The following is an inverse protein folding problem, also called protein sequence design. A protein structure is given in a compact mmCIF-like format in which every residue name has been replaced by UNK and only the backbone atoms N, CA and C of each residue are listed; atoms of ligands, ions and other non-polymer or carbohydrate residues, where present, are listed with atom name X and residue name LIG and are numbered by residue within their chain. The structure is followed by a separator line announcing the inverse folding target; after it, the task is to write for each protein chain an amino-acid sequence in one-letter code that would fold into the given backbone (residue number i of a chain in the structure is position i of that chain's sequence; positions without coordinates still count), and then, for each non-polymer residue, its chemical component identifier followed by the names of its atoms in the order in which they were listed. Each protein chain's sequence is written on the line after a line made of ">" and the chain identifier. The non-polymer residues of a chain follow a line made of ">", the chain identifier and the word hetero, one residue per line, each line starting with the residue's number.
data_IF_517465445267
#
_entry.id   IF_517465445267
#
_cell.length_a   1.000
_cell.length_b   1.000
_cell.length_c   1.000
_cell.angle_alpha   90.00
_cell.angle_beta   90.00
_cell.angle_gamma   90.00
#
_symmetry.space_group_name_H-M   'P 1'
#
loop_
_entity.id
_entity.type
_entity.pdbx_description
1 polymer ?
#
# COMPACT_ATOMS: atom_id res chain seq x y z
N UNK A 1 19.67 -4.80 -5.33
CA UNK A 1 18.21 -4.80 -4.67
C UNK A 1 17.75 -3.31 -4.75
N UNK A 2 16.82 -2.71 -5.59
CA UNK A 2 16.18 -1.31 -5.36
C UNK A 2 14.76 -1.68 -4.90
N UNK A 3 14.22 -1.05 -3.64
CA UNK A 3 13.01 -0.79 -3.16
C UNK A 3 12.10 0.16 -3.59
N UNK A 4 11.76 -0.24 -4.33
CA UNK A 4 10.65 0.83 -5.40
C UNK A 4 9.67 1.39 -4.32
N UNK A 5 9.88 2.77 -4.11
CA UNK A 5 8.94 3.47 -3.05
C UNK A 5 7.54 3.98 -3.88
N UNK A 6 6.24 3.21 -3.88
CA UNK A 6 5.07 3.65 -4.22
C UNK A 6 4.71 5.41 -3.81
N UNK A 7 4.73 6.20 -4.57
CA UNK A 7 3.80 7.33 -4.23
C UNK A 7 2.59 7.72 -3.92
N UNK A 8 2.15 6.86 -2.89
CA UNK A 8 0.69 7.80 -2.64
C UNK A 8 0.87 7.83 -1.14
N UNK A 9 0.91 8.85 -0.43
CA UNK A 9 0.87 9.25 0.62
C UNK A 9 0.08 8.73 2.04
N UNK A 10 1.30 7.38 2.17
CA UNK A 10 1.49 7.70 3.45
C UNK A 10 2.77 7.86 3.57
N UNK A 11 2.85 8.73 5.30
CA UNK A 11 4.27 9.25 5.82
C UNK A 11 5.32 8.08 5.53
N UNK A 12 6.09 8.28 4.98
CA UNK A 12 7.17 6.93 4.82
C UNK A 12 7.51 6.90 6.17
N UNK A 13 8.06 5.39 6.55
CA UNK A 13 7.99 4.92 7.82
C UNK A 13 9.68 5.43 8.51
N UNK A 14 10.67 6.35 7.87
CA UNK A 14 11.46 7.17 7.75
C UNK A 14 11.12 8.75 8.64
N UNK A 15 9.94 9.06 7.77
CA UNK A 15 9.75 10.47 8.19
C UNK A 15 8.53 10.05 9.84
N UNK A 16 7.65 9.33 9.84
CA UNK A 16 7.76 8.78 11.36
C UNK A 16 8.44 8.61 12.01
N UNK A 17 9.92 8.33 11.86
CA UNK A 17 10.81 8.07 12.42
C UNK A 17 11.72 9.26 12.95
N UNK A 18 11.75 10.08 12.09
CA UNK A 18 11.67 11.75 12.23
C UNK A 18 11.05 12.05 13.27
N UNK A 19 9.99 12.14 13.33
CA UNK A 19 9.18 12.84 14.29
C UNK A 19 9.13 12.23 15.22
N UNK A 20 9.12 11.49 15.43
CA UNK A 20 8.66 10.63 16.68
C UNK A 20 10.84 10.68 17.69
N UNK A 21 11.50 10.90 17.24
CA UNK A 21 13.06 10.96 17.24
C UNK A 21 12.73 12.03 18.01
N UNK A 22 12.27 13.39 16.94
CA UNK A 22 12.55 14.83 17.60
C UNK A 22 11.81 14.86 18.73
N UNK A 23 10.54 14.49 19.12
CA UNK A 23 9.34 14.33 20.21
C UNK A 23 10.59 13.74 21.07
N UNK A 24 10.46 12.37 21.28
CA UNK A 24 11.19 11.70 22.66
C UNK A 24 12.21 12.59 22.30
N UNK A 25 13.44 13.21 22.10
CA UNK A 25 14.58 13.75 22.29
C UNK A 25 14.36 15.43 22.61
N UNK A 26 13.04 15.91 22.34
CA UNK A 26 12.62 17.08 23.38
C UNK A 26 12.37 17.06 24.62
N UNK A 27 11.32 16.19 24.46
CA UNK A 27 10.65 15.70 25.90
C UNK A 27 11.49 14.96 26.74
N UNK A 28 12.28 13.82 26.46
CA UNK A 28 13.60 13.59 27.64
C UNK A 28 14.64 14.92 27.66
N UNK A 29 14.79 15.40 27.43
CA UNK A 29 15.48 16.68 27.33
C UNK A 29 15.36 17.80 28.27
N UNK A 30 13.85 18.08 28.03
CA UNK A 30 12.88 18.63 29.09
C UNK A 30 13.01 17.84 30.51
N UNK A 31 12.70 17.00 30.80
CA UNK A 31 12.46 15.91 31.92
C UNK A 31 13.54 15.48 32.65
N UNK A 32 14.88 15.42 31.76
CA UNK A 32 16.34 15.31 32.21
C UNK A 32 16.46 16.91 32.95
N UNK A 33 16.15 17.90 32.88
CA UNK A 33 16.33 19.40 33.60
C UNK A 33 16.06 19.21 34.66
N UNK A 34 14.58 19.10 34.63
CA UNK A 34 13.42 19.31 35.43
C UNK A 34 13.86 17.73 36.74
N UNK A 35 14.06 16.84 36.42
CA UNK A 35 14.38 15.53 37.73
C UNK A 35 16.12 16.05 38.26
N UNK A 36 16.67 16.47 37.32
CA UNK A 36 18.38 16.73 37.91
C UNK A 36 18.10 18.44 38.93
N UNK A 37 17.78 18.92 37.86
CA UNK A 37 17.24 20.89 39.08
C UNK A 37 16.07 21.05 40.21
N UNK A 38 15.21 20.34 39.74
CA UNK A 38 13.96 20.09 40.66
C UNK A 38 13.54 19.42 41.04
N UNK A 39 13.47 18.48 40.89
CA UNK A 39 13.21 16.77 41.39
C UNK A 39 14.15 16.13 42.40
N UNK A 40 15.49 16.46 41.99
CA UNK A 40 16.91 15.74 42.31
C UNK A 40 16.63 14.14 42.00
N UNK A 41 15.97 14.04 41.24
CA UNK A 41 16.03 12.44 41.05
C UNK A 41 16.66 12.17 39.97
N UNK A 42 18.61 12.29 40.50
CA UNK A 42 19.48 11.75 39.56
C UNK A 42 19.67 10.65 39.03
N UNK A 43 19.06 9.15 39.02
CA UNK A 43 18.55 8.09 38.49
C UNK A 43 17.88 8.17 37.31
N UNK A 44 16.59 9.02 37.52
CA UNK A 44 15.60 9.32 36.67
C UNK A 44 16.01 10.15 35.58
N UNK A 45 17.01 11.04 36.10
CA UNK A 45 17.83 12.31 34.92
C UNK A 45 18.83 11.40 33.91
N UNK A 46 19.55 10.52 34.62
CA UNK A 46 20.22 10.08 33.86
C UNK A 46 20.15 9.56 32.78
N UNK A 47 19.23 8.44 33.17
CA UNK A 47 18.47 7.83 31.91
C UNK A 47 17.83 8.85 31.35
N UNK A 48 17.04 9.87 31.68
CA UNK A 48 16.26 10.99 30.75
C UNK A 48 17.70 11.07 29.47
N UNK A 49 18.58 11.78 29.77
CA UNK A 49 19.42 12.10 29.52
C UNK A 49 20.39 11.07 28.39
N UNK A 50 20.26 9.65 28.78
CA UNK A 50 20.76 8.84 28.05
C UNK A 50 19.78 8.21 26.61
N UNK A 51 18.03 8.73 26.79
CA UNK A 51 17.51 8.31 26.09
C UNK A 51 17.32 9.60 25.15
N UNK A 52 17.44 10.88 25.49
CA UNK A 52 17.41 12.05 24.75
C UNK A 52 18.62 12.16 23.45
N UNK A 53 19.57 11.54 24.47
CA UNK A 53 20.96 11.33 23.51
C UNK A 53 20.84 10.52 22.38
N UNK A 54 20.19 9.22 23.08
CA UNK A 54 20.03 8.12 21.73
C UNK A 54 18.82 8.68 20.67
N UNK A 55 17.98 9.22 21.34
CA UNK A 55 17.12 9.41 20.40
C UNK A 55 17.49 10.88 19.29
N UNK A 56 18.42 11.63 20.06
CA UNK A 56 19.18 12.60 18.57
C UNK A 56 20.17 11.59 17.80
N UNK A 57 20.71 10.85 18.37
CA UNK A 57 21.34 9.76 17.32
C UNK A 57 20.57 9.15 15.83
N UNK A 58 19.16 8.66 16.49
CA UNK A 58 18.95 8.33 15.95
C UNK A 58 17.95 9.36 14.74
N UNK A 59 17.54 10.63 15.25
CA UNK A 59 17.04 11.76 14.65
C UNK A 59 18.31 12.13 13.30
N UNK A 60 19.85 12.20 13.61
CA UNK A 60 21.05 12.57 13.15
C UNK A 60 20.91 11.46 12.00
N UNK A 61 21.27 10.08 12.44
CA UNK A 61 21.22 9.03 10.87
C UNK A 61 19.92 9.27 10.17
N UNK A 62 18.38 9.10 10.95
CA UNK A 62 17.14 9.63 9.71
C UNK A 62 17.22 10.96 8.97
N UNK A 63 17.70 11.77 9.57
CA UNK A 63 17.73 13.09 8.64
C UNK A 63 18.62 12.57 7.31
N UNK A 64 20.05 12.27 7.60
CA UNK A 64 21.23 11.72 6.83
C UNK A 64 20.49 10.63 6.01
N UNK A 65 19.19 10.26 5.76
CA UNK A 65 19.06 9.15 4.75
C UNK A 65 19.46 7.80 5.26
N UNK A 66 19.97 7.91 6.87
CA UNK A 66 20.98 6.16 7.11
C UNK A 66 20.17 5.38 8.30
N UNK A 67 19.03 5.82 7.91
CA UNK A 67 17.80 4.91 8.60
C UNK A 67 17.82 3.95 8.21
N UNK A 68 17.79 2.95 9.88
CA UNK A 68 17.67 1.18 9.89
C UNK A 68 16.60 1.14 10.54
N UNK A 69 15.59 -0.07 10.00
CA UNK A 69 14.41 -0.26 10.89
C UNK A 69 14.70 -0.70 12.72
N UNK A 70 15.91 -1.36 12.93
CA UNK A 70 16.00 -1.87 13.99
C UNK A 70 15.87 0.05 15.33
N UNK A 71 16.24 1.16 14.88
CA UNK A 71 16.41 2.25 15.69
C UNK A 71 15.44 2.69 15.74
N UNK A 72 14.05 2.19 15.33
CA UNK A 72 12.44 2.25 15.96
C UNK A 72 12.51 1.23 16.70
N UNK A 73 12.88 0.29 16.72
CA UNK A 73 12.55 -0.22 18.02
C UNK A 73 13.64 -0.41 19.39
N UNK A 74 14.85 -0.09 18.93
CA UNK A 74 15.30 0.70 20.60
C UNK A 74 14.58 1.94 20.86
N UNK A 75 14.64 2.91 20.27
CA UNK A 75 13.78 3.67 20.43
C UNK A 75 12.55 3.80 21.19
N UNK A 76 11.63 3.33 21.10
CA UNK A 76 10.28 2.86 21.50
C UNK A 76 10.52 2.01 23.02
N UNK A 77 11.79 0.83 23.05
CA UNK A 77 11.89 -0.05 24.22
C UNK A 77 12.76 0.50 25.05
N UNK A 78 13.42 1.63 24.55
CA UNK A 78 14.10 3.13 25.52
C UNK A 78 12.75 3.76 26.16
N UNK A 79 12.12 4.47 25.29
CA UNK A 79 10.88 4.94 25.86
C UNK A 79 9.60 4.24 26.56
N UNK A 80 9.56 3.27 26.43
CA UNK A 80 8.86 2.06 26.80
C UNK A 80 9.19 1.99 28.45
N UNK A 81 10.59 1.35 28.50
CA UNK A 81 11.31 1.01 29.99
C UNK A 81 11.70 2.57 30.81
N UNK A 82 11.77 3.90 30.16
CA UNK A 82 11.88 5.00 30.66
C UNK A 82 10.58 5.26 31.46
N UNK A 83 9.12 5.29 30.68
CA UNK A 83 7.87 5.34 31.17
C UNK A 83 7.37 4.36 32.49
N UNK A 84 7.89 2.91 31.97
CA UNK A 84 7.70 2.06 33.32
C UNK A 84 8.18 2.34 34.50
N UNK A 85 9.73 2.99 34.33
CA UNK A 85 10.78 3.04 35.02
C UNK A 85 10.57 4.55 36.12
N UNK A 86 9.69 5.77 34.75
CA UNK A 86 9.20 6.62 35.72
C UNK A 86 7.53 6.57 36.72
N UNK A 87 6.80 5.48 36.33
CA UNK A 87 5.89 5.13 36.80
C UNK A 87 6.16 4.20 38.35
N UNK A 88 7.43 3.58 38.40
CA UNK A 88 8.14 2.76 39.24
C UNK A 88 9.17 3.28 40.55
N UNK A 89 9.30 4.65 40.17
CA UNK A 89 9.63 5.47 40.74
C UNK A 89 9.49 6.97 40.98
N UNK A 90 8.94 7.26 40.51
CA UNK A 90 8.05 8.76 41.11
C UNK A 90 6.42 7.97 42.05
N UNK A 91 6.26 9.27 42.57
CA UNK A 91 4.52 8.98 43.35
C UNK A 91 3.59 8.86 42.00
N UNK A 92 2.35 8.27 42.51
CA UNK A 92 1.58 8.08 41.41
C UNK A 92 0.83 9.76 41.05
N UNK A 93 0.89 10.29 41.54
CA UNK A 93 0.25 12.01 41.72
C UNK A 93 1.20 12.52 40.95
N UNK A 94 2.43 12.23 40.49
CA UNK A 94 3.37 12.84 39.45
C UNK A 94 2.52 12.98 38.36
N UNK A 95 1.85 11.62 37.83
CA UNK A 95 0.61 11.40 36.24
C UNK A 95 1.93 10.49 35.35
N UNK A 96 3.08 9.91 36.04
CA UNK A 96 3.68 9.15 35.23
C UNK A 96 2.83 8.12 34.32
N UNK A 97 2.02 7.63 34.93
CA UNK A 97 1.08 6.69 33.96
C UNK A 97 0.37 7.22 32.64
N UNK A 98 0.38 8.62 32.64
CA UNK A 98 -0.28 9.59 31.50
C UNK A 98 0.22 8.98 30.61
N UNK A 99 1.31 9.06 30.20
CA UNK A 99 2.50 9.06 29.43
C UNK A 99 2.33 7.67 28.79
N UNK A 100 2.23 6.87 29.13
CA UNK A 100 1.89 5.06 29.03
C UNK A 100 0.40 5.27 27.68
N UNK A 101 -0.43 6.34 28.02
CA UNK A 101 -1.23 6.45 27.00
C UNK A 101 -1.47 6.48 25.73
N UNK A 102 -0.27 7.42 25.69
CA UNK A 102 0.26 7.65 23.86
C UNK A 102 0.90 6.55 22.92
N UNK A 103 1.55 5.72 24.26
CA UNK A 103 2.15 4.41 23.70
C UNK A 103 1.70 3.32 22.49
N UNK A 104 0.25 3.02 22.63
CA UNK A 104 -0.69 2.37 21.77
C UNK A 104 -0.29 3.41 20.28
N UNK A 105 -0.31 4.83 20.28
CA UNK A 105 -0.59 5.59 18.79
C UNK A 105 0.97 4.99 18.20
N UNK A 106 1.98 5.02 19.38
CA UNK A 106 3.43 4.71 18.30
C UNK A 106 3.20 3.34 17.91
N UNK A 107 2.90 2.06 18.97
CA UNK A 107 3.04 0.60 18.36
C UNK A 107 2.21 0.39 17.05
N UNK A 108 0.78 1.23 16.70
CA UNK A 108 0.50 0.72 15.64
C UNK A 108 1.54 1.85 14.27
N UNK A 109 1.62 2.90 14.66
CA UNK A 109 2.26 3.87 13.64
C UNK A 109 3.34 3.11 13.29
N UNK A 110 4.27 2.47 13.72
CA UNK A 110 5.39 1.95 13.68
C UNK A 110 5.71 1.01 12.72
N UNK A 111 4.91 -0.55 13.62
CA UNK A 111 5.27 -2.13 13.67
C UNK A 111 3.82 -2.07 12.91
N UNK A 112 3.05 -1.55 12.57
CA UNK A 112 1.44 -2.12 12.16
C UNK A 112 0.16 -3.07 12.82
N UNK A 113 -0.73 -3.56 12.54
CA UNK A 113 -1.77 -3.81 13.36
C UNK A 113 -1.05 -5.50 14.46
N UNK A 114 -0.15 -6.25 13.99
CA UNK A 114 -0.21 -7.47 14.46
C UNK A 114 0.90 -7.05 15.62
N UNK A 115 2.18 -6.51 15.35
CA UNK A 115 3.39 -6.04 16.72
C UNK A 115 2.55 -4.77 17.20
N UNK A 116 1.93 -3.92 16.77
CA UNK A 116 0.83 -2.83 17.59
C UNK A 116 0.02 -3.46 18.60
N UNK A 117 -0.66 -4.35 18.47
CA UNK A 117 -1.34 -5.05 19.12
C UNK A 117 -0.48 -6.02 19.97
N UNK A 118 0.19 -6.57 20.19
CA UNK A 118 1.15 -7.43 20.99
C UNK A 118 2.06 -6.37 21.82
N UNK A 119 2.66 -5.19 21.22
CA UNK A 119 3.28 -4.23 22.23
C UNK A 119 2.65 -3.79 22.99
N UNK A 120 1.44 -3.15 22.34
CA UNK A 120 0.14 -2.80 23.25
C UNK A 120 -0.21 -3.43 24.90
N UNK A 121 -0.80 -5.00 24.14
CA UNK A 121 -0.85 -5.51 25.55
C UNK A 121 0.02 -5.61 26.64
N UNK A 122 1.09 -6.43 25.45
CA UNK A 122 2.47 -6.51 27.34
C UNK A 122 2.14 -4.89 28.01
N UNK A 123 2.44 -3.65 27.25
CA UNK A 123 2.89 -2.58 28.20
C UNK A 123 1.60 -1.88 29.16
N UNK A 124 0.09 -2.99 28.60
CA UNK A 124 -0.77 -2.40 29.57
C UNK A 124 -0.59 -3.46 31.04
N UNK A 125 -0.17 -4.99 30.69
CA UNK A 125 -0.08 -6.07 31.74
C UNK A 125 1.07 -5.19 32.56
N UNK A 126 2.06 -4.66 31.84
CA UNK A 126 3.49 -4.17 32.67
C UNK A 126 3.18 -3.07 33.56
N UNK A 127 2.40 -2.39 32.94
CA UNK A 127 1.90 -0.71 33.97
C UNK A 127 1.03 -1.32 35.20
N UNK A 128 -0.41 -2.22 34.93
CA UNK A 128 -0.72 -2.57 35.67
C UNK A 128 -0.29 -3.20 37.12
N UNK A 129 0.47 -4.19 36.58
CA UNK A 129 1.57 -5.18 37.36
C UNK A 129 2.67 -3.67 38.36
N UNK A 130 2.72 -2.98 37.78
CA UNK A 130 4.26 -1.85 38.52
C UNK A 130 2.84 -1.13 39.34
N UNK A 131 1.87 -0.44 38.85
CA UNK A 131 0.69 0.30 39.75
C UNK A 131 0.46 -0.59 40.77
N UNK A 132 0.06 -1.83 40.69
CA UNK A 132 -0.39 -2.93 41.60
C UNK A 132 0.43 -2.91 42.83
N UNK A 133 1.87 -2.99 42.76
CA UNK A 133 2.71 -3.26 43.50
C UNK A 133 3.40 -1.82 44.43
N UNK A 134 3.07 -0.75 43.65
CA UNK A 134 3.66 0.81 44.45
C UNK A 134 2.27 1.27 44.79
N UNK A 135 1.06 0.75 45.30
CA UNK A 135 -0.17 1.63 45.80
C UNK A 135 -0.44 0.86 47.16
N UNK A 136 0.11 1.58 48.26
CA UNK A 136 0.15 1.82 49.70
C UNK A 136 -1.65 1.23 49.60
N UNK A 137 -1.58 0.03 50.76
CA UNK A 137 -2.95 -0.74 50.55
C UNK A 137 -3.81 0.63 51.77
N UNK A 138 -3.00 1.48 52.75
CA UNK A 138 -3.76 1.67 53.77
C UNK A 138 -4.48 3.11 53.54
N UNK A 139 -4.08 3.74 52.38
CA UNK A 139 -4.94 5.07 52.39
C UNK A 139 -5.40 5.23 50.97
N UNK A 140 -4.68 4.61 49.70
CA UNK A 140 -5.37 4.92 48.23
C UNK A 140 -5.95 3.32 47.85
N UNK A 141 -7.47 3.06 47.34
CA UNK A 141 -8.40 1.93 46.97
C UNK A 141 -6.90 1.70 45.45
N UNK A 142 -6.63 0.15 45.56
CA UNK A 142 -5.52 0.51 44.59
C UNK A 142 -6.18 0.27 43.41
N UNK A 143 -7.64 -0.83 43.11
CA UNK A 143 -7.95 -1.20 42.73
C UNK A 143 -8.39 -0.22 41.38
N UNK A 144 -8.94 0.98 42.22
CA UNK A 144 -9.45 1.84 41.39
C UNK A 144 -8.72 2.67 40.45
N UNK A 145 -7.44 2.84 41.14
CA UNK A 145 -6.55 3.17 39.95
C UNK A 145 -5.76 2.56 38.70
N UNK A 146 -5.78 1.17 39.21
CA UNK A 146 -5.38 0.33 38.58
C UNK A 146 -6.70 -0.08 37.35
N UNK A 147 -7.92 -0.09 37.66
CA UNK A 147 -8.80 -0.02 36.92
C UNK A 147 -8.94 0.92 35.71
N UNK A 148 -9.29 2.55 36.73
CA UNK A 148 -9.07 3.62 35.64
C UNK A 148 -8.10 3.75 35.09
N UNK A 149 -6.86 3.09 35.10
CA UNK A 149 -5.97 3.56 34.29
C UNK A 149 -6.16 1.97 33.13
N UNK A 150 -6.18 0.97 33.31
CA UNK A 150 -6.40 -0.18 32.17
C UNK A 150 -7.75 0.47 31.12
N UNK A 151 -8.62 0.95 31.94
CA UNK A 151 -10.12 0.95 31.28
C UNK A 151 -9.98 2.43 29.98
N UNK A 152 -9.16 3.49 30.80
CA UNK A 152 -8.68 4.53 29.86
C UNK A 152 -7.58 3.65 28.27
N UNK A 153 -6.66 3.58 28.94
CA UNK A 153 -5.70 2.53 28.40
C UNK A 153 -6.75 1.37 27.20
N UNK A 154 -7.28 0.58 27.62
CA UNK A 154 -8.12 0.23 26.85
C UNK A 154 -9.02 0.80 26.03
N UNK A 155 -9.64 1.41 26.13
CA UNK A 155 -10.42 2.37 25.19
C UNK A 155 -9.26 3.12 24.37
N UNK A 156 -8.64 3.98 24.28
CA UNK A 156 -7.34 4.44 23.42
C UNK A 156 -6.93 3.31 22.72
N UNK A 157 -6.53 2.06 23.15
CA UNK A 157 -6.14 0.97 22.10
C UNK A 157 -6.60 0.30 21.36
N UNK A 158 -8.30 0.70 21.84
CA UNK A 158 -9.19 -0.43 20.62
C UNK A 158 -9.54 0.96 19.74
N UNK A 159 -9.72 2.48 20.20
CA UNK A 159 -9.74 3.38 19.22
C UNK A 159 -7.96 3.46 18.20
N UNK A 160 -7.14 3.46 18.40
CA UNK A 160 -6.10 3.08 17.96
C UNK A 160 -5.79 2.04 16.86
N UNK A 161 -6.48 0.62 17.41
CA UNK A 161 -6.46 -0.69 16.75
C UNK A 161 -7.98 -0.56 15.40
N UNK A 162 -8.77 0.24 15.46
CA UNK A 162 -9.96 0.56 14.66
C UNK A 162 -9.21 1.41 13.64
N UNK A 163 -8.71 2.48 14.05
CA UNK A 163 -7.84 3.60 12.87
C UNK A 163 -7.24 2.97 12.35
N UNK A 164 -6.01 2.21 12.44
CA UNK A 164 -4.84 1.35 11.98
C UNK A 164 -5.89 0.52 10.65
N UNK A 165 -6.80 -0.28 11.68
CA UNK A 165 -7.56 -1.59 10.54
C UNK A 165 -8.31 -0.24 9.46
N UNK A 166 -8.90 0.40 9.78
CA UNK A 166 -9.52 1.24 8.74
C UNK A 166 -8.55 2.51 8.01
N UNK A 167 -7.44 2.82 8.59
CA UNK A 167 -6.38 3.11 7.35
C UNK A 167 -5.89 2.15 6.33
N UNK A 168 -5.61 0.67 6.60
CA UNK A 168 -5.73 -0.32 5.82
C UNK A 168 -6.45 -0.71 4.60
N UNK A 169 -7.57 -0.40 5.16
CA UNK A 169 -8.56 -0.82 4.35
C UNK A 169 -8.67 0.01 3.21
N UNK A 170 -8.64 1.25 3.57
CA UNK A 170 -8.77 2.70 2.73
C UNK A 170 -7.27 2.65 2.08
N UNK A 171 -6.13 2.48 2.64
CA UNK A 171 -5.03 2.49 1.71
C UNK A 171 -5.26 1.17 0.95
N UNK A 172 -5.60 0.30 0.88
CA UNK A 172 -5.92 -0.94 0.08
C UNK A 172 -7.39 -0.99 -1.27
N UNK A 173 -8.18 0.18 -0.56
CA UNK A 173 -9.67 0.67 -1.57
C UNK A 173 -8.85 1.49 -2.71
N UNK A 174 -8.18 2.09 -2.13
CA UNK A 174 -7.32 3.35 -2.84
C UNK A 174 -6.26 2.79 -4.12
N UNK A 175 -5.21 1.96 -3.28
CA UNK A 175 -4.54 1.19 -4.14
C UNK A 175 -5.44 -0.03 -5.44
N UNK A 176 -6.57 -0.33 -5.02
CA UNK A 176 -7.38 -0.96 -5.92
C UNK A 176 -8.06 0.02 -7.18
N UNK A 177 -8.77 0.87 -6.57
CA UNK A 177 -9.25 2.16 -7.69
C UNK A 177 -7.61 2.16 -8.34
N UNK A 178 -6.38 2.68 -8.50
CA UNK A 178 -5.52 2.80 -8.36
C UNK A 178 -5.05 1.70 -9.78
N UNK A 179 -5.75 0.90 -9.62
CA UNK A 179 -5.28 -0.43 -10.62
C UNK A 179 -6.24 -0.49 -11.60
N UNK A 180 -7.21 0.15 -11.53
CA UNK A 180 -8.62 -0.26 -12.71
C UNK A 180 -8.53 0.80 -13.37
N UNK A 181 -9.35 1.12 -14.27
CA UNK A 181 -9.65 1.53 -15.31
C UNK A 181 -10.95 2.28 -15.56
N UNK A 182 -11.17 3.39 -14.97
CA UNK A 182 -12.72 3.71 -14.75
C UNK A 182 -13.42 3.73 -15.58
N UNK A 183 -13.48 3.76 -17.06
CA UNK A 183 -14.16 3.18 -17.91
C UNK A 183 -15.23 2.16 -18.29
N UNK A 184 -13.96 1.51 -18.30
CA UNK A 184 -14.15 -0.14 -18.98
C UNK A 184 -14.06 -1.21 -17.61
N UNK A 185 -14.13 -0.53 -16.20
CA UNK A 185 -13.48 -1.69 -15.35
C UNK A 185 -12.63 -2.33 -15.53
N UNK A 186 -11.89 -2.36 -16.73
CA UNK A 186 -10.55 -3.46 -16.94
C UNK A 186 -9.61 -3.38 -15.82
N UNK A 187 -8.43 -4.22 -15.29
CA UNK A 187 -7.40 -3.24 -15.08
C UNK A 187 -6.84 -2.55 -16.07
N UNK A 188 -6.18 -1.59 -14.76
CA UNK A 188 -4.99 -0.31 -16.27
C UNK A 188 -3.48 -1.14 -16.06
N UNK A 189 -2.62 0.18 -16.68
CA UNK A 189 -1.47 0.09 -17.69
C UNK A 189 -0.70 -0.28 -15.91
N UNK A 190 -0.89 0.38 -14.94
CA UNK A 190 -0.37 -0.20 -13.53
C UNK A 190 -0.61 -1.39 -13.05
N UNK A 191 -2.09 -1.93 -13.31
CA UNK A 191 -1.92 -3.42 -13.14
C UNK A 191 -1.54 -4.17 -13.90
N UNK A 192 -1.40 -4.25 -15.11
CA UNK A 192 -0.48 -5.11 -16.11
C UNK A 192 0.70 -5.44 -15.72
N UNK A 193 1.87 -3.75 -15.04
CA UNK A 193 3.08 -4.22 -14.73
C UNK A 193 3.44 -4.85 -13.44
N UNK A 194 2.23 -4.49 -12.38
CA UNK A 194 1.91 -5.31 -11.20
C UNK A 194 1.82 -6.91 -10.93
N UNK A 195 0.74 -7.42 -12.24
CA UNK A 195 0.64 -8.80 -12.41
C UNK A 195 1.52 -9.39 -12.99
N UNK A 196 2.10 -8.79 -14.33
CA UNK A 196 3.28 -9.13 -15.05
C UNK A 196 4.19 -10.13 -14.02
N UNK A 197 4.72 -9.09 -12.86
CA UNK A 197 6.03 -9.17 -12.27
C UNK A 197 5.65 -10.74 -10.90
N UNK A 198 4.43 -10.76 -10.93
CA UNK A 198 3.88 -12.28 -10.27
C UNK A 198 3.73 -13.18 -11.28
N UNK A 199 3.14 -13.33 -12.57
CA UNK A 199 3.38 -14.42 -13.56
C UNK A 199 4.01 -14.36 -13.68
N UNK A 200 4.86 -14.00 -14.37
CA UNK A 200 6.39 -14.07 -15.04
C UNK A 200 7.21 -15.34 -13.98
N UNK A 201 7.11 -15.24 -12.65
CA UNK A 201 7.65 -16.07 -11.95
C UNK A 201 6.96 -17.76 -11.84
N UNK A 202 5.61 -17.31 -12.29
CA UNK A 202 4.51 -18.76 -11.70
C UNK A 202 4.55 -19.46 -13.14
N UNK A 203 4.45 -19.31 -14.04
CA UNK A 203 4.45 -19.64 -15.48
C UNK A 203 5.33 -19.51 -16.65
N UNK A 204 5.14 -20.52 -17.15
CA UNK A 204 6.52 -21.01 -18.39
C UNK A 204 6.09 -20.23 -19.64
N UNK A 205 4.78 -20.38 -20.21
CA UNK A 205 4.50 -19.86 -21.24
C UNK A 205 3.60 -18.48 -21.06
N UNK A 206 3.96 -17.18 -21.67
CA UNK A 206 2.81 -16.35 -21.92
C UNK A 206 3.34 -15.85 -22.70
N UNK A 207 1.65 -15.60 -23.40
CA UNK A 207 1.68 -14.20 -24.35
C UNK A 207 0.75 -13.46 -23.86
N UNK A 208 1.21 -12.71 -24.85
CA UNK A 208 0.68 -11.23 -24.78
C UNK A 208 0.01 -10.94 -26.24
N UNK A 209 -1.45 -10.52 -26.17
CA UNK A 209 -2.00 -10.08 -26.88
C UNK A 209 -1.98 -8.78 -26.85
N UNK A 210 -1.65 -7.82 -27.80
CA UNK A 210 -1.96 -5.99 -28.10
C UNK A 210 -3.02 -5.60 -28.85
N UNK A 211 -3.63 -5.11 -28.70
CA UNK A 211 -5.22 -4.86 -29.57
C UNK A 211 -5.16 -3.76 -29.50
N UNK A 212 -6.01 -2.91 -30.44
CA UNK A 212 -6.32 -1.60 -30.72
C UNK A 212 -7.45 -1.19 -31.43
N UNK A 213 -8.20 -0.70 -31.42
CA UNK A 213 -9.32 -0.18 -32.06
C UNK A 213 -8.86 0.94 -33.18
N UNK A 214 -9.55 -0.36 -34.24
CA UNK A 214 -8.91 0.65 -35.45
C UNK A 214 -10.06 1.73 -35.86
N UNK A 215 -9.58 2.93 -36.48
CA UNK A 215 -10.08 4.40 -36.42
C UNK A 215 -10.62 5.03 -35.67
N UNK A 216 -10.33 4.56 -34.06
CA UNK A 216 -11.08 5.11 -33.26
C UNK A 216 -11.55 6.30 -32.81
N UNK A 217 -10.36 7.36 -33.21
CA UNK A 217 -10.34 8.50 -33.56
C UNK A 217 -11.15 8.90 -34.78
N UNK A 218 -11.34 8.21 -35.80
CA UNK A 218 -12.66 8.86 -36.29
C UNK A 218 -14.43 8.30 -36.17
N UNK A 219 -14.11 7.24 -35.23
CA UNK A 219 -15.25 7.46 -34.29
C UNK A 219 -15.84 8.29 -33.70
N UNK A 220 -14.76 8.97 -32.95
CA UNK A 220 -14.82 10.24 -31.91
C UNK A 220 -15.49 11.61 -32.35
N UNK A 221 -14.44 11.61 -34.03
CA UNK A 221 -14.54 13.04 -34.65
C UNK A 221 -16.05 12.99 -35.22
N UNK A 222 -16.66 11.45 -35.74
CA UNK A 222 -17.63 11.49 -36.70
C UNK A 222 -19.02 11.61 -35.59
N UNK A 223 -18.58 10.83 -34.01
CA UNK A 223 -20.16 10.73 -33.41
C UNK A 223 -19.66 11.13 -31.99
N UNK A 224 -18.68 11.70 -31.87
CA UNK A 224 -18.95 12.17 -30.10
C UNK A 224 -17.79 11.77 -29.42
N UNK A 225 -17.45 11.86 -28.22
CA UNK A 225 -16.44 11.33 -27.49
C UNK A 225 -17.16 10.09 -26.83
N UNK A 226 -18.97 10.48 -26.33
CA UNK A 226 -19.84 9.63 -25.34
C UNK A 226 -20.06 8.18 -26.54
N UNK A 227 -19.84 8.77 -27.41
CA UNK A 227 -20.16 7.39 -28.45
C UNK A 227 -18.78 6.27 -28.23
N UNK A 228 -17.72 7.14 -28.78
CA UNK A 228 -16.70 6.42 -28.48
C UNK A 228 -16.03 5.42 -27.05
N UNK A 229 -16.73 6.25 -25.43
CA UNK A 229 -16.45 5.85 -24.59
C UNK A 229 -17.85 4.34 -24.62
N UNK A 230 -18.93 4.63 -25.14
CA UNK A 230 -19.80 3.45 -25.32
C UNK A 230 -19.18 1.95 -25.97
N UNK A 231 -18.61 2.66 -27.44
CA UNK A 231 -17.90 1.28 -27.67
C UNK A 231 -16.96 1.02 -26.87
N UNK A 232 -15.92 1.63 -26.22
CA UNK A 232 -14.80 1.02 -25.21
C UNK A 232 -15.59 0.23 -24.24
N UNK A 233 -16.20 0.81 -23.84
CA UNK A 233 -16.92 -0.32 -22.62
C UNK A 233 -17.45 -1.73 -23.72
N UNK A 234 -18.23 -1.30 -24.58
CA UNK A 234 -18.92 -2.94 -24.83
C UNK A 234 -17.72 -3.32 -25.86
N UNK A 235 -16.64 -3.04 -25.77
CA UNK A 235 -15.71 -3.78 -26.49
C UNK A 235 -14.48 -4.48 -25.27
N UNK A 236 -14.40 -3.92 -24.31
CA UNK A 236 -14.15 -4.55 -22.72
C UNK A 236 -15.04 -5.59 -22.68
N UNK A 237 -16.01 -5.47 -22.49
CA UNK A 237 -17.09 -6.46 -22.47
C UNK A 237 -17.17 -7.68 -23.42
N UNK A 238 -16.67 -7.96 -24.69
CA UNK A 238 -16.57 -8.71 -25.88
C UNK A 238 -14.92 -9.13 -25.33
N UNK A 239 -14.45 -8.67 -25.20
CA UNK A 239 -12.65 -8.55 -24.66
C UNK A 239 -12.77 -10.14 -23.03
N UNK A 240 -13.93 -9.66 -22.40
CA UNK A 240 -13.84 -10.34 -20.66
C UNK A 240 -14.62 -11.58 -21.52
N UNK A 241 -15.71 -11.98 -22.26
CA UNK A 241 -16.36 -12.85 -22.92
C UNK A 241 -15.36 -13.78 -23.39
N UNK A 242 -14.74 -13.18 -24.89
CA UNK A 242 -14.13 -13.91 -25.45
C UNK A 242 -12.86 -14.99 -24.92
N UNK A 243 -12.12 -14.42 -23.99
CA UNK A 243 -10.94 -14.72 -23.59
C UNK A 243 -11.37 -15.50 -22.42
N UNK A 244 -12.10 -14.93 -21.40
CA UNK A 244 -12.92 -15.88 -20.10
C UNK A 244 -11.46 -16.22 -19.58
N UNK A 245 -10.27 -15.04 -19.36
CA UNK A 245 -9.46 -15.11 -18.29
C UNK A 245 -9.24 -13.55 -17.48
N UNK A 246 -8.96 -13.33 -16.32
CA UNK A 246 -8.80 -12.02 -15.44
C UNK A 246 -7.76 -11.20 -16.06
N UNK A 247 -7.13 -11.33 -16.54
CA UNK A 247 -6.07 -10.74 -16.80
C UNK A 247 -6.43 -9.91 -18.63
N UNK A 248 -7.18 -9.02 -18.53
CA UNK A 248 -7.04 -7.82 -19.36
C UNK A 248 -7.10 -6.70 -19.01
N UNK A 249 -6.46 -6.12 -19.57
CA UNK A 249 -6.07 -4.69 -19.30
C UNK A 249 -6.36 -3.50 -20.33
N UNK A 250 -6.85 -1.91 -19.90
CA UNK A 250 -6.63 -1.20 -20.65
C UNK A 250 -5.32 -0.10 -20.33
N UNK A 251 -4.68 -0.12 -21.50
CA UNK A 251 -3.39 0.96 -21.21
C UNK A 251 -3.50 2.32 -21.43
N UNK A 252 -4.61 2.70 -22.34
CA UNK A 252 -5.15 4.59 -22.62
C UNK A 252 -5.54 4.31 -23.77
N UNK A 253 -6.32 5.40 -23.96
CA UNK A 253 -7.21 5.76 -25.14
C UNK A 253 -8.15 4.37 -26.04
N UNK A 254 -7.57 3.62 -26.86
CA UNK A 254 -8.45 2.78 -27.50
C UNK A 254 -7.28 1.26 -27.15
N UNK A 255 -6.40 1.47 -26.70
CA UNK A 255 -5.30 0.06 -26.32
C UNK A 255 -6.09 -0.69 -25.57
N UNK A 256 -5.80 -2.21 -25.47
CA UNK A 256 -6.00 -3.07 -24.76
C UNK A 256 -4.69 -4.19 -24.75
N UNK A 257 -4.94 -5.05 -23.29
CA UNK A 257 -3.80 -6.00 -23.54
C UNK A 257 -4.46 -7.11 -22.60
N UNK A 258 -4.09 -8.24 -23.53
CA UNK A 258 -4.11 -9.54 -22.46
C UNK A 258 -2.92 -10.36 -22.31
N UNK A 259 -3.18 -10.82 -21.31
CA UNK A 259 -1.96 -11.64 -20.71
C UNK A 259 -2.81 -13.22 -20.61
N UNK A 260 -2.31 -14.15 -22.00
CA UNK A 260 -2.83 -15.54 -21.72
C UNK A 260 -1.04 -16.18 -21.13
N UNK A 261 -1.86 -17.37 -20.30
CA UNK A 261 -0.80 -18.13 -19.15
C UNK A 261 -1.05 -19.24 -19.82
N UNK A 262 0.47 -20.47 -19.77
CA UNK A 262 0.48 -21.60 -20.32
C UNK A 262 0.02 -22.23 -21.22
N UNK A 263 -0.26 -21.75 -22.20
CA UNK A 263 -0.82 -22.13 -23.69
C UNK A 263 -0.03 -22.50 -24.85
N UNK A 264 -0.07 -23.00 -25.71
CA UNK A 264 0.45 -22.53 -27.06
C UNK A 264 0.55 -21.77 -28.08
N UNK A 265 1.15 -21.05 -28.96
CA UNK A 265 1.15 -20.63 -29.61
C UNK A 265 -0.04 -20.42 -30.59
N UNK A 266 -0.44 -21.17 -31.20
CA UNK A 266 -1.90 -22.11 -31.90
C UNK A 266 -2.74 -21.61 -31.10
N UNK A 267 -3.21 -21.96 -29.64
CA UNK A 267 -3.83 -21.64 -29.21
C UNK A 267 -4.02 -19.91 -28.39
N UNK A 268 -3.31 -19.20 -27.98
CA UNK A 268 -3.57 -18.02 -28.15
C UNK A 268 -4.18 -17.01 -29.74
N UNK A 269 -3.42 -17.35 -30.74
CA UNK A 269 -3.92 -17.02 -32.12
C UNK A 269 -5.31 -17.73 -32.07
N UNK A 270 -5.69 -18.47 -31.67
CA UNK A 270 -7.09 -19.19 -31.79
C UNK A 270 -8.19 -17.97 -31.05
N UNK A 271 -7.69 -17.86 -29.41
CA UNK A 271 -8.28 -16.77 -28.91
C UNK A 271 -8.33 -15.29 -29.56
N UNK A 272 -7.23 -14.89 -30.07
CA UNK A 272 -7.32 -13.72 -30.30
C UNK A 272 -8.12 -13.24 -31.79
N UNK A 273 -7.94 -14.61 -32.62
CA UNK A 273 -9.03 -14.62 -33.39
C UNK A 273 -10.58 -14.48 -33.69
N UNK A 274 -10.94 -15.50 -32.28
CA UNK A 274 -12.28 -15.43 -31.66
C UNK A 274 -12.45 -13.90 -31.34
N UNK A 275 -11.66 -13.21 -30.45
CA UNK A 275 -12.03 -11.86 -30.06
C UNK A 275 -11.97 -10.87 -31.29
N UNK A 276 -11.39 -10.54 -32.60
CA UNK A 276 -11.25 -10.11 -33.69
C UNK A 276 -12.72 -10.15 -34.43
N UNK A 277 -12.93 -11.44 -34.46
CA UNK A 277 -13.83 -12.00 -35.20
C UNK A 277 -15.60 -11.44 -34.70
N UNK A 278 -15.34 -11.58 -32.80
CA UNK A 278 -16.37 -11.19 -32.06
C UNK A 278 -16.88 -9.45 -32.01
N UNK A 279 -15.77 -8.85 -32.12
CA UNK A 279 -15.44 -7.55 -32.35
C UNK A 279 -16.16 -6.61 -33.67
N UNK A 280 -15.84 -7.64 -34.88
CA UNK A 280 -15.72 -7.00 -36.07
C UNK A 280 -17.40 -7.66 -36.16
N UNK A 281 -18.59 -8.60 -35.79
CA UNK A 281 -19.37 -8.79 -36.19
C UNK A 281 -20.67 -7.84 -35.23
N UNK A 282 -19.69 -7.46 -34.33
CA UNK A 282 -20.67 -6.96 -33.23
C UNK A 282 -21.01 -5.54 -34.13
N UNK A 283 -22.44 -5.19 -34.02
CA UNK A 283 -22.65 -3.81 -34.55
C UNK A 283 -23.22 -3.19 -33.54
N UNK A 284 -22.35 -1.95 -33.27
CA UNK A 284 -22.17 -1.08 -32.38
C UNK A 284 -23.65 0.11 -32.71
N UNK A 285 -24.05 0.78 -31.50
CA UNK A 285 -25.64 1.69 -31.80
C UNK A 285 -25.03 2.91 -31.45
N UNK A 286 -25.28 4.06 -31.92
CA UNK A 286 -25.22 5.23 -31.75
C UNK A 286 -26.74 6.48 -32.48
N UNK A 287 -27.46 6.40 -31.20
CA UNK A 287 -28.93 6.67 -31.70
C UNK A 287 -29.81 6.34 -32.78
N UNK A 288 -29.50 4.40 -32.74
CA UNK A 288 -30.04 4.00 -33.87
C UNK A 288 -29.50 3.56 -34.78
N UNK A 289 -27.91 4.43 -34.99
CA UNK A 289 -27.03 4.32 -36.47
C UNK A 289 -26.27 2.79 -36.23
N UNK A 290 -26.08 2.62 -37.01
CA UNK A 290 -25.50 0.94 -36.95
C UNK A 290 -23.90 1.46 -36.76
N UNK A 291 -23.01 1.31 -36.51
CA UNK A 291 -21.43 1.42 -36.40
C UNK A 291 -20.37 0.12 -36.41
N UNK A 292 -19.55 0.42 -37.35
CA UNK A 292 -18.89 -0.91 -37.52
C UNK A 292 -18.16 -0.81 -37.31
N UNK A 293 -17.15 -1.58 -36.45
CA UNK A 293 -16.12 -1.34 -35.28
C UNK A 293 -14.87 -2.95 -35.19
N UNK A 294 -13.27 -2.52 -35.71
CA UNK A 294 -12.80 -3.38 -36.28
C UNK A 294 -11.40 -3.34 -35.13
N UNK A 295 -10.61 -4.09 -34.82
CA UNK A 295 -9.64 -4.31 -34.28
C UNK A 295 -8.07 -5.05 -34.85
N UNK A 296 -7.20 -4.40 -34.85
CA UNK A 296 -5.76 -5.39 -34.96
C UNK A 296 -5.19 -5.56 -33.30
N UNK A 297 -4.52 -6.84 -34.03
CA UNK A 297 -4.16 -7.59 -32.77
C UNK A 297 -2.51 -7.96 -33.07
N UNK A 298 -1.39 -7.68 -32.01
CA UNK A 298 -0.41 -7.99 -32.09
C UNK A 298 -0.26 -9.27 -30.80
N UNK A 299 0.28 -10.37 -31.40
CA UNK A 299 0.55 -11.42 -30.68
C UNK A 299 2.18 -11.45 -30.49
N UNK A 300 2.23 -11.45 -28.94
CA UNK A 300 3.90 -12.02 -28.93
C UNK A 300 4.36 -13.12 -27.79
N UNK A 301 5.20 -14.04 -27.91
CA UNK A 301 5.14 -14.89 -26.56
C UNK A 301 6.61 -14.42 -26.17
N UNK A 302 6.60 -14.74 -24.88
CA UNK A 302 7.09 -14.01 -23.66
C UNK A 302 8.94 -15.02 -23.87
N UNK A 303 9.96 -14.38 -24.26
CA UNK A 303 11.23 -15.22 -24.37
C UNK A 303 11.70 -15.39 -23.22
N UNK A 304 12.72 -16.06 -22.79
CA UNK A 304 13.81 -16.14 -21.86
C UNK A 304 14.76 -15.07 -22.32
N UNK A 305 14.68 -14.44 -20.70
CA UNK A 305 15.48 -12.95 -21.02
C UNK A 305 14.87 -12.11 -21.10
N UNK A 306 13.56 -11.83 -22.00
CA UNK A 306 13.00 -10.29 -22.06
C UNK A 306 12.44 -9.57 -20.33
N UNK A 307 12.75 -8.71 -20.65
CA UNK A 307 12.23 -8.37 -19.95
C UNK A 307 10.77 -7.93 -20.09
N UNK A 308 9.71 -6.97 -19.37
CA UNK A 308 8.61 -6.69 -18.93
C UNK A 308 8.44 -5.80 -20.52
N UNK A 309 9.64 -4.63 -20.54
CA UNK A 309 9.35 -3.35 -21.10
C UNK A 309 9.96 -4.03 -22.95
N UNK A 310 10.41 -5.03 -23.08
CA UNK A 310 10.77 -5.85 -24.28
C UNK A 310 10.22 -6.95 -24.83
N UNK A 311 9.18 -7.29 -24.03
CA UNK A 311 7.73 -7.70 -24.48
C UNK A 311 6.72 -7.25 -24.70
N UNK A 312 6.71 -6.13 -23.54
CA UNK A 312 5.68 -5.04 -24.43
C UNK A 312 6.04 -4.11 -25.66
N UNK A 313 7.03 -4.08 -26.06
CA UNK A 313 7.80 -3.41 -27.57
C UNK A 313 6.86 -4.63 -28.45
N UNK A 314 7.70 -5.83 -27.83
CA UNK A 314 7.59 -7.03 -28.98
C UNK A 314 5.83 -7.43 -29.51
N UNK A 315 4.95 -6.97 -28.56
CA UNK A 315 3.87 -7.25 -29.02
C UNK A 315 3.61 -5.78 -29.61
N UNK A 316 3.72 -4.93 -29.23
CA UNK A 316 3.85 -3.19 -30.34
C UNK A 316 4.13 -3.49 -31.31
N UNK A 317 5.26 -4.04 -31.81
CA UNK A 317 5.75 -3.98 -32.85
C UNK A 317 5.07 -5.09 -34.08
N UNK A 318 4.05 -5.89 -33.49
CA UNK A 318 3.45 -6.86 -34.17
C UNK A 318 1.97 -6.00 -34.29
N UNK A 319 1.50 -5.41 -33.62
CA UNK A 319 0.29 -4.39 -33.88
C UNK A 319 0.51 -3.80 -34.91
N UNK A 320 1.12 -2.58 -35.07
CA UNK A 320 1.90 -2.09 -35.79
C UNK A 320 2.56 -2.86 -36.96
N UNK A 321 2.62 -3.62 -37.19
CA UNK A 321 2.76 -4.62 -38.53
C UNK A 321 1.23 -5.09 -38.78
N UNK A 322 0.54 -5.31 -38.24
CA UNK A 322 -1.16 -5.57 -38.46
C UNK A 322 -1.75 -4.16 -39.32
N UNK A 323 -1.18 -3.20 -38.21
CA UNK A 323 -2.43 -1.68 -38.91
C UNK A 323 -1.54 -1.35 -40.11
N UNK A 324 -0.21 -1.74 -40.57
CA UNK A 324 -0.13 -1.36 -41.44
C UNK A 324 -0.15 -2.16 -42.75
N UNK A 325 -0.47 -3.32 -42.96
CA UNK A 325 -0.84 -4.92 -43.69
C UNK A 325 -2.30 -4.46 -43.64
N UNK A 326 -3.22 -3.85 -43.47
CA UNK A 326 -4.32 -3.47 -43.66
C UNK A 326 -5.25 -3.47 -42.77
N UNK A 327 -4.51 -3.31 -41.73
CA UNK A 327 -5.88 -3.46 -39.94
C UNK A 327 -7.01 -4.72 -40.21
N UNK A 328 -7.98 -4.79 -39.27
CA UNK A 328 -8.46 -6.26 -38.71
C UNK A 328 -7.99 -7.10 -38.80
N UNK A 329 -6.79 -7.54 -38.38
CA UNK A 329 -5.92 -8.58 -38.44
C UNK A 329 -4.71 -8.89 -37.23
N UNK A 330 -4.37 -10.20 -37.17
CA UNK A 330 -3.87 -10.71 -36.47
C UNK A 330 -1.94 -10.89 -37.07
N UNK A 331 -0.93 -10.02 -36.43
CA UNK A 331 -0.02 -10.29 -36.53
C UNK A 331 1.16 -11.19 -35.29
N UNK A 332 1.88 -12.05 -36.00
CA UNK A 332 2.53 -12.95 -34.03
C UNK A 332 4.23 -12.33 -34.76
#
# INVERSE_FOLDING_TARGET
>A
MSTRRYPYSSVSPEEFHKWLSTLICVLNSVYFVLNMITLQKLGLGTMQLAVATFAGFCLYKSSNGLYRPWHSYVLLISLTTNILLSIAVMELVAGATYWGLALPFWYYSLFGLRKGFIFSAIIVLSAAMVIFFRTDTQVFMPYRTIFNFTLVYCSIWLVCHIYEVQRQKTSAALHSLALQDDLTNLKNRHALKADFSVIYKHFQSIHMLMIDIDHFKSINDKYGHDIGDSVLTEVADLLTQSIQVKEIYRLGGEEFVCLLKDISDENAYKIAEKVRQSIEQKIFLSHNTPIQVTVSIGISSLQKEHEFTDFLRSADQKLYQAKREGRNQICC
#
